data_IF_076362613205
#
_entry.id   IF_076362613205
#
_cell.length_a   1.000
_cell.length_b   1.000
_cell.length_c   1.000
_cell.angle_alpha   90.00
_cell.angle_beta   90.00
_cell.angle_gamma   90.00
#
_symmetry.space_group_name_H-M   'P 1'
#
loop_
_entity.id
_entity.type
_entity.pdbx_description
1 polymer ?
#
# COMPACT_ATOMS: atom_id res chain seq x y z
N UNK A 1 -12.35 25.14 13.51
CA UNK A 1 -12.56 24.99 12.02
C UNK A 1 -12.84 23.59 11.83
N UNK A 2 -14.10 23.63 11.65
CA UNK A 2 -15.24 22.35 11.21
C UNK A 2 -14.58 21.55 10.52
N UNK A 3 -13.89 20.47 10.54
CA UNK A 3 -13.41 19.77 9.60
C UNK A 3 -14.73 19.07 9.20
N UNK A 4 -15.87 19.85 7.72
CA UNK A 4 -16.72 18.79 7.26
C UNK A 4 -16.43 17.50 6.68
N UNK A 5 -16.94 16.45 7.64
CA UNK A 5 -17.52 14.77 7.24
C UNK A 5 -17.49 14.87 5.83
N UNK A 6 -15.89 15.00 5.00
CA UNK A 6 -16.07 14.38 4.00
C UNK A 6 -15.86 13.21 3.85
N UNK A 7 -17.09 13.00 3.19
CA UNK A 7 -16.96 11.80 2.17
C UNK A 7 -16.01 11.05 1.79
N UNK A 8 -16.22 9.91 2.62
CA UNK A 8 -15.00 8.80 1.58
C UNK A 8 -14.60 9.00 0.28
N UNK A 9 -15.56 9.46 -0.36
CA UNK A 9 -15.10 9.59 -2.39
C UNK A 9 -15.06 10.92 -2.29
N UNK A 10 -14.93 11.73 -1.63
CA UNK A 10 -13.87 13.60 -1.47
C UNK A 10 -12.85 13.55 -1.50
N UNK A 11 -12.10 12.80 -0.77
CA UNK A 11 -10.71 12.45 -0.81
C UNK A 11 -9.96 12.68 -1.47
N UNK A 12 -8.75 13.08 -2.33
CA UNK A 12 -8.11 13.05 -3.21
C UNK A 12 -7.20 11.37 -3.62
N UNK A 13 -6.84 11.15 -2.26
CA UNK A 13 -6.45 10.11 -2.19
C UNK A 13 -7.45 8.82 -2.61
N UNK A 14 -8.27 9.30 -2.22
CA UNK A 14 -9.68 7.60 -2.65
C UNK A 14 -9.84 7.46 -3.66
N UNK A 15 -9.18 8.71 -4.89
CA UNK A 15 -9.13 7.97 -6.20
C UNK A 15 -8.09 7.28 -6.65
N UNK A 16 -6.53 7.73 -6.03
CA UNK A 16 -5.83 7.47 -5.95
C UNK A 16 -5.50 5.80 -5.77
N UNK A 17 -6.29 5.60 -4.56
CA UNK A 17 -6.54 4.20 -3.64
C UNK A 17 -7.15 3.21 -4.79
N UNK A 18 -8.32 3.86 -5.39
CA UNK A 18 -8.44 2.75 -6.09
C UNK A 18 -8.45 2.72 -7.68
N UNK A 19 -7.17 3.61 -8.42
CA UNK A 19 -6.59 3.52 -9.13
C UNK A 19 -5.32 2.17 -9.04
N UNK A 20 -5.04 2.20 -7.81
CA UNK A 20 -4.12 1.34 -7.60
C UNK A 20 -4.61 -0.10 -7.07
N UNK A 21 -5.76 -0.16 -7.09
CA UNK A 21 -6.98 -1.74 -6.89
C UNK A 21 -6.70 -2.05 -7.99
N UNK A 22 -7.75 -1.65 -9.56
CA UNK A 22 -7.85 -1.65 -10.35
C UNK A 22 -6.24 -1.94 -11.14
N UNK A 23 -5.24 -1.09 -11.01
CA UNK A 23 -4.24 -1.64 -11.60
C UNK A 23 -3.74 -2.85 -10.95
N UNK A 24 -3.17 -3.29 -10.01
CA UNK A 24 -3.26 -4.34 -9.29
C UNK A 24 -3.35 -5.42 -9.31
N UNK A 25 -4.69 -5.33 -10.02
CA UNK A 25 -6.30 -6.69 -10.29
C UNK A 25 -5.54 -7.31 -11.72
N UNK A 26 -4.84 -6.00 -12.39
CA UNK A 26 -4.45 -6.57 -13.92
C UNK A 26 -3.18 -7.49 -13.67
N UNK A 27 -2.82 -7.52 -12.68
CA UNK A 27 -0.73 -8.24 -12.31
C UNK A 27 -1.58 -9.38 -11.08
N UNK A 28 -2.59 -9.79 -10.95
CA UNK A 28 -3.00 -10.81 -9.92
C UNK A 28 -2.41 -11.86 -10.34
N UNK A 29 -1.19 -12.29 -10.14
CA UNK A 29 -0.91 -13.86 -10.29
C UNK A 29 -2.20 -15.12 -10.90
N UNK A 30 -2.67 -15.59 -11.56
CA UNK A 30 -3.60 -16.61 -11.55
C UNK A 30 -2.97 -17.92 -10.96
N UNK A 31 -1.52 -18.14 -10.80
CA UNK A 31 -0.82 -18.71 -10.39
C UNK A 31 -0.75 -19.26 -8.94
N UNK A 32 -1.14 -20.51 -8.42
CA UNK A 32 -1.33 -20.49 -6.76
C UNK A 32 0.14 -20.80 -6.38
N UNK A 33 0.32 -19.37 -5.54
CA UNK A 33 1.37 -19.49 -4.91
C UNK A 33 1.58 -20.13 -4.07
N UNK A 34 2.67 -20.98 -3.62
CA UNK A 34 2.95 -21.95 -2.72
C UNK A 34 3.46 -21.28 -1.39
N UNK A 35 2.70 -21.68 -0.29
CA UNK A 35 3.31 -20.90 0.69
C UNK A 35 2.13 -20.13 1.72
N UNK A 36 2.56 -19.61 3.30
CA UNK A 36 1.52 -18.56 3.58
C UNK A 36 0.82 -17.87 3.06
N UNK A 37 -0.36 -17.69 2.81
CA UNK A 37 -1.09 -16.62 2.56
C UNK A 37 -0.71 -15.06 3.22
N UNK A 38 -0.40 -14.31 2.49
CA UNK A 38 0.55 -12.56 3.22
C UNK A 38 -0.41 -12.17 3.88
N UNK A 39 -0.46 -11.80 5.13
CA UNK A 39 -0.93 -10.74 6.04
C UNK A 39 -1.63 -9.60 5.08
N UNK A 40 -0.81 -9.24 4.39
CA UNK A 40 -0.94 -7.96 3.57
C UNK A 40 -0.66 -8.13 1.91
N UNK A 41 -1.71 -7.76 1.18
CA UNK A 41 -1.62 -7.59 -0.33
C UNK A 41 -0.54 -6.71 -0.45
N UNK A 42 -0.07 -6.70 -1.82
CA UNK A 42 1.12 -5.78 -2.30
C UNK A 42 0.40 -4.62 -2.67
N UNK A 43 -1.17 -4.63 -2.78
CA UNK A 43 -1.83 -3.51 -3.05
C UNK A 43 -1.81 -2.85 -1.56
N UNK A 44 -2.05 -3.18 -0.85
CA UNK A 44 -2.40 -2.36 0.60
C UNK A 44 -1.01 -2.08 0.78
N UNK A 45 0.40 -2.78 0.98
CA UNK A 45 1.42 -1.92 1.17
C UNK A 45 1.77 -0.58 0.06
N UNK A 46 1.33 -0.92 -1.25
CA UNK A 46 1.70 -0.08 -1.87
C UNK A 46 0.35 1.86 -1.63
N UNK A 47 -0.68 1.27 -1.53
CA UNK A 47 -1.60 2.48 -0.70
C UNK A 47 -0.58 2.95 0.49
N UNK A 48 -0.18 2.47 1.24
CA UNK A 48 0.91 2.68 2.37
C UNK A 48 1.52 3.67 2.15
N UNK A 49 2.17 3.31 1.02
CA UNK A 49 3.52 3.95 0.63
C UNK A 49 2.91 5.63 -0.13
N UNK A 50 1.97 5.56 -0.65
CA UNK A 50 1.26 6.58 -1.44
C UNK A 50 0.65 7.50 -0.22
N UNK A 51 -0.31 6.81 0.93
CA UNK A 51 -0.23 7.70 1.96
C UNK A 51 0.75 8.45 2.74
N UNK A 52 1.95 7.77 2.86
CA UNK A 52 2.99 7.88 3.23
C UNK A 52 3.90 9.10 2.43
N UNK A 53 4.08 9.34 0.51
CA UNK A 53 4.13 10.29 0.20
C UNK A 53 2.91 11.66 0.38
N UNK A 54 1.84 11.68 -0.04
CA UNK A 54 0.74 12.58 0.64
C UNK A 54 0.94 13.04 1.39
N UNK A 55 1.20 12.70 2.50
CA UNK A 55 1.21 13.68 3.91
C UNK A 55 2.71 13.98 4.33
N UNK A 56 3.77 13.50 3.49
CA UNK A 56 5.32 13.74 3.37
C UNK A 56 6.06 13.09 4.66
N UNK A 57 5.67 11.92 5.44
CA UNK A 57 5.65 11.05 6.39
C UNK A 57 7.13 10.79 6.15
N UNK A 58 8.35 10.72 7.07
CA UNK A 58 9.71 10.44 7.14
C UNK A 58 10.29 9.13 6.80
N UNK A 59 8.91 8.55 8.36
CA UNK A 59 9.56 6.97 8.66
C UNK A 59 8.36 6.03 8.30
N UNK A 60 8.85 4.97 8.74
CA UNK A 60 7.65 3.59 8.52
C UNK A 60 7.11 3.92 10.05
N UNK A 61 7.99 3.78 11.01
CA UNK A 61 7.35 4.18 12.67
C UNK A 61 6.36 5.62 12.67
N UNK A 62 6.47 6.21 11.80
CA UNK A 62 5.38 7.53 12.14
C UNK A 62 4.42 7.17 11.11
N UNK A 63 5.00 6.20 9.98
CA UNK A 63 3.42 5.99 9.04
C UNK A 63 2.75 5.20 10.14
N UNK A 64 3.25 3.87 10.65
CA UNK A 64 2.30 3.08 11.60
C UNK A 64 1.63 3.82 12.69
N UNK A 65 2.28 4.96 13.65
CA UNK A 65 1.61 5.96 13.93
C UNK A 65 0.42 6.25 13.38
N UNK A 66 0.39 7.02 12.63
CA UNK A 66 -0.33 8.02 11.67
C UNK A 66 -1.81 6.94 11.24
N UNK A 67 -1.84 6.14 10.65
CA UNK A 67 -2.22 4.99 10.15
C UNK A 67 -2.91 4.06 11.21
N UNK A 68 -2.79 4.43 12.89
CA UNK A 68 -3.29 4.02 13.87
C UNK A 68 -4.17 4.67 14.38
N UNK A 69 -4.14 6.42 13.88
CA UNK A 69 -5.02 7.09 14.37
C UNK A 69 -5.98 7.88 13.34
N UNK A 70 -5.53 7.46 12.36
CA UNK A 70 -6.23 7.64 10.94
C UNK A 70 -7.47 6.86 10.40
N UNK A 71 -8.38 6.68 11.04
CA UNK A 71 -9.58 5.81 10.33
C UNK A 71 -10.22 5.76 9.25
N UNK A 72 -10.33 6.90 8.84
CA UNK A 72 -10.78 7.10 7.14
C UNK A 72 -9.38 6.21 6.20
N UNK A 73 -8.31 6.67 6.30
CA UNK A 73 -6.94 6.04 5.75
C UNK A 73 -7.30 4.86 5.81
N UNK A 74 -7.55 4.04 7.38
CA UNK A 74 -7.34 2.47 7.29
C UNK A 74 -8.30 1.73 6.71
N UNK A 75 -9.79 2.74 6.77
CA UNK A 75 -11.27 2.23 5.89
C UNK A 75 -10.78 1.89 4.29
N UNK A 76 -10.17 3.12 4.02
CA UNK A 76 -10.01 3.51 2.88
C UNK A 76 -8.88 2.56 1.95
N UNK A 77 -8.02 2.37 2.38
CA UNK A 77 -6.75 1.52 2.48
C UNK A 77 -7.08 -0.12 2.07
N UNK A 78 -8.10 -0.80 3.08
CA UNK A 78 -8.54 -2.15 3.59
C UNK A 78 -7.71 -2.53 4.24
N UNK A 79 -7.36 -1.81 5.38
CA UNK A 79 -6.44 -2.75 6.54
C UNK A 79 -7.24 -3.67 7.47
N UNK A 80 -7.28 -4.61 7.44
CA UNK A 80 -7.60 -5.02 8.96
C UNK A 80 -6.78 -5.01 10.09
N UNK A 81 -5.44 -5.20 9.57
CA UNK A 81 -4.38 -4.95 10.91
C UNK A 81 -3.47 -3.77 10.44
N UNK A 82 -3.05 -2.63 11.43
CA UNK A 82 -2.04 -2.05 10.94
C UNK A 82 -1.05 -2.27 10.09
N UNK A 83 -0.03 -2.25 9.41
CA UNK A 83 1.49 -3.03 9.22
C UNK A 83 2.54 -2.55 10.45
N UNK A 84 2.98 -2.78 11.20
CA UNK A 84 3.91 -2.54 12.22
C UNK A 84 5.14 -2.09 10.78
N UNK A 85 6.01 -1.52 11.79
CA UNK A 85 7.41 -0.87 10.91
C UNK A 85 8.30 -1.85 9.74
N UNK A 86 8.55 -2.85 10.83
CA UNK A 86 9.11 -3.89 10.52
C UNK A 86 8.63 -4.78 8.79
N UNK A 87 7.29 -5.06 9.12
CA UNK A 87 6.50 -5.40 8.12
C UNK A 87 6.89 -4.41 6.69
N UNK A 88 6.35 -3.66 7.13
CA UNK A 88 6.40 -2.38 5.71
C UNK A 88 7.59 -2.12 5.07
N UNK A 89 8.86 -2.25 6.11
CA UNK A 89 10.16 -2.60 5.60
C UNK A 89 10.72 -3.47 5.06
N UNK A 90 10.26 -4.70 5.24
CA UNK A 90 10.45 -6.13 4.19
C UNK A 90 9.89 -5.96 3.11
N UNK A 91 8.29 -5.63 3.52
CA UNK A 91 7.52 -5.76 2.36
C UNK A 91 7.83 -5.02 1.01
N UNK A 92 8.46 -3.12 1.27
CA UNK A 92 8.91 -2.60 0.41
C UNK A 92 10.12 -3.20 -0.66
N UNK A 93 10.84 -3.78 0.53
CA UNK A 93 12.42 -4.17 -0.16
C UNK A 93 11.95 -5.23 -0.94
N UNK A 94 10.73 -6.02 -0.45
CA UNK A 94 10.34 -7.43 -1.26
C UNK A 94 9.97 -7.11 -2.61
N UNK A 95 8.98 -6.04 -2.99
CA UNK A 95 8.58 -5.19 -4.18
C UNK A 95 9.63 -4.90 -4.65
N UNK A 96 10.55 -4.04 -4.18
CA UNK A 96 11.76 -3.41 -5.24
C UNK A 96 12.56 -4.46 -5.17
N UNK A 97 12.71 -5.43 -4.73
CA UNK A 97 13.92 -6.66 -5.54
C UNK A 97 12.96 -7.69 -6.47
N UNK A 98 12.01 -7.65 -6.50
CA UNK A 98 10.87 -8.29 -7.30
C UNK A 98 10.47 -7.54 -8.69
N UNK A 99 10.85 -6.07 -8.33
CA UNK A 99 10.58 -5.21 -9.64
C UNK A 99 12.11 -5.41 -10.38
N UNK A 100 13.28 -5.00 -9.92
CA UNK A 100 14.70 -5.26 -10.29
C UNK A 100 14.85 -6.56 -11.00
N UNK A 101 14.86 -7.45 -10.68
CA UNK A 101 14.51 -8.75 -11.14
C UNK A 101 13.86 -8.83 -12.28
N UNK A 102 12.65 -8.29 -12.44
CA UNK A 102 12.21 -8.10 -13.62
C UNK A 102 12.20 -7.42 -15.15
N UNK A 103 12.98 -6.03 -14.43
CA UNK A 103 13.91 -4.89 -15.41
C UNK A 103 14.54 -5.82 -15.63
N UNK A 104 15.95 -6.66 -15.09
CA UNK A 104 16.68 -7.16 -15.03
C UNK A 104 16.74 -8.04 -15.90
N UNK A 105 15.08 -9.08 -15.78
CA UNK A 105 15.50 -9.76 -16.99
C UNK A 105 14.83 -9.38 -18.30
N UNK A 106 13.87 -7.97 -18.32
CA UNK A 106 13.71 -7.16 -19.64
C UNK A 106 15.20 -6.94 -20.46
N UNK A 107 16.01 -6.32 -19.79
CA UNK A 107 17.35 -5.92 -20.42
C UNK A 107 18.09 -7.40 -20.66
N UNK A 108 18.08 -8.17 -20.22
CA UNK A 108 19.03 -9.33 -20.73
C UNK A 108 18.06 -10.12 -22.28
N UNK A 109 17.16 -9.54 -22.65
CA UNK A 109 16.18 -10.43 -23.13
C UNK A 109 16.49 -9.87 -25.00
#
# INVERSE_FOLDING_TARGET
MSLARLSPRNHPLYQIFHCIDNLMMRFVDRLPRRGKPKRFSDAEILKCLVYQVFYRIRSFRELEWKLTQDYWARRSIGLKAIPDHTTLCRRVKQMEESLYAKLYEEILT
#
